data_IF_115859612821
#
_entry.id   IF_115859612821
#
_cell.length_a   1.000
_cell.length_b   1.000
_cell.length_c   1.000
_cell.angle_alpha   90.00
_cell.angle_beta   90.00
_cell.angle_gamma   90.00
#
_symmetry.space_group_name_H-M   'P 1'
#
loop_
_entity.id
_entity.type
_entity.pdbx_description
1 polymer ?
#
# COMPACT_ATOMS: atom_id res chain seq x y z
N UNK A 1 -16.09 57.10 12.33
CA UNK A 1 -15.85 56.13 10.81
C UNK A 1 -14.60 55.59 11.33
N UNK A 2 -14.71 54.48 12.03
CA UNK A 2 -14.81 53.26 11.39
C UNK A 2 -13.85 52.88 10.82
N UNK A 3 -12.76 51.51 10.82
CA UNK A 3 -12.96 50.61 11.81
C UNK A 3 -11.07 49.58 11.67
N UNK A 4 -11.01 48.93 12.77
CA UNK A 4 -9.90 48.06 12.35
C UNK A 4 -10.11 47.06 11.88
N UNK A 5 -8.72 46.25 11.22
CA UNK A 5 -9.12 44.73 10.81
C UNK A 5 -7.18 44.41 11.24
N UNK A 6 -6.97 43.98 12.04
CA UNK A 6 -7.18 42.43 12.57
C UNK A 6 -6.29 41.37 11.69
N UNK A 7 -5.68 40.68 12.00
CA UNK A 7 -4.28 39.62 11.67
C UNK A 7 -5.34 38.16 11.08
N UNK A 8 -5.06 37.69 9.99
CA UNK A 8 -5.83 36.28 10.37
C UNK A 8 -4.42 35.09 10.42
N UNK A 9 -4.82 34.48 11.29
CA UNK A 9 -3.55 33.48 12.23
C UNK A 9 -3.77 32.19 11.09
N UNK A 10 -2.14 31.84 11.26
CA UNK A 10 -2.20 30.52 10.37
C UNK A 10 -2.62 29.21 11.53
N UNK A 11 -3.99 29.00 11.50
CA UNK A 11 -4.45 27.79 12.69
C UNK A 11 -4.46 26.61 11.41
N UNK A 12 -3.53 25.76 12.14
CA UNK A 12 -3.05 24.67 12.05
C UNK A 12 -4.32 23.63 12.09
N UNK A 13 -5.11 23.28 11.06
CA UNK A 13 -6.71 22.67 11.11
C UNK A 13 -6.09 21.48 11.18
N UNK A 14 -6.70 21.00 12.43
CA UNK A 14 -6.78 19.52 12.85
C UNK A 14 -7.92 18.86 12.16
N UNK A 15 -7.93 18.05 10.97
CA UNK A 15 -9.15 17.71 10.01
C UNK A 15 -9.90 16.65 10.66
N UNK A 16 -10.63 16.23 11.65
CA UNK A 16 -11.41 15.32 12.47
C UNK A 16 -12.26 14.32 10.62
N UNK A 17 -11.53 14.15 10.50
CA UNK A 17 -12.10 12.97 8.84
C UNK A 17 -13.54 11.64 9.64
N UNK A 18 -14.71 12.19 9.39
CA UNK A 18 -15.82 11.32 9.63
C UNK A 18 -15.50 10.04 9.48
N UNK A 19 -15.87 9.43 10.57
CA UNK A 19 -15.09 7.44 10.52
C UNK A 19 -15.69 6.88 10.04
N UNK A 20 -16.49 7.19 8.56
CA UNK A 20 -16.58 6.29 7.53
C UNK A 20 -16.14 6.91 6.31
N UNK A 21 -15.17 8.05 5.79
CA UNK A 21 -14.52 8.06 4.98
C UNK A 21 -13.00 7.51 4.37
N UNK A 22 -13.23 6.36 4.10
CA UNK A 22 -12.13 5.81 3.51
C UNK A 22 -11.31 6.71 2.32
N UNK A 23 -10.08 6.81 2.82
CA UNK A 23 -9.02 8.03 1.88
C UNK A 23 -8.41 7.42 1.02
N UNK A 24 -8.03 6.79 -0.58
CA UNK A 24 -7.49 7.17 -1.50
C UNK A 24 -6.23 7.80 -1.48
N UNK A 25 -5.41 7.23 -1.62
CA UNK A 25 -3.71 7.92 -1.79
C UNK A 25 -2.92 7.13 -2.00
N UNK A 26 -1.47 7.59 -2.79
CA UNK A 26 -0.41 7.47 -3.04
C UNK A 26 0.67 7.42 -2.05
N UNK A 27 1.74 6.14 -1.66
CA UNK A 27 2.41 6.06 -0.65
C UNK A 27 3.63 4.97 -1.01
N UNK A 28 4.41 5.26 -0.31
CA UNK A 28 6.06 4.50 -0.83
C UNK A 28 5.98 3.63 0.53
N UNK A 29 6.21 1.98 0.03
CA UNK A 29 6.49 1.21 1.31
C UNK A 29 7.72 1.43 2.38
N UNK A 30 7.32 2.15 3.35
CA UNK A 30 8.81 2.39 4.46
C UNK A 30 9.84 1.10 4.70
N UNK A 31 8.67 0.14 5.41
CA UNK A 31 9.20 -1.26 5.36
C UNK A 31 8.03 -2.47 5.53
N UNK A 32 8.32 -3.72 5.65
CA UNK A 32 7.69 -4.67 5.54
C UNK A 32 8.56 -5.59 5.98
N UNK A 33 7.71 -6.48 7.30
CA UNK A 33 8.26 -7.66 7.64
C UNK A 33 7.70 -9.02 7.03
N UNK A 34 8.55 -9.61 6.13
CA UNK A 34 7.66 -10.55 5.55
C UNK A 34 6.96 -11.65 6.52
N UNK A 35 8.10 -12.12 7.49
CA UNK A 35 7.61 -12.96 8.57
C UNK A 35 6.62 -12.83 9.21
N UNK A 36 6.43 -11.93 9.67
CA UNK A 36 5.27 -11.57 10.71
C UNK A 36 4.36 -10.98 9.79
N UNK A 37 4.06 -10.56 8.69
CA UNK A 37 3.07 -9.90 8.14
C UNK A 37 2.36 -8.90 8.27
N UNK A 38 3.40 -7.96 8.44
CA UNK A 38 2.78 -6.07 9.07
C UNK A 38 4.30 -5.75 8.86
N UNK A 39 3.92 -4.09 8.42
CA UNK A 39 4.83 -3.46 7.91
C UNK A 39 4.34 -1.66 7.92
N UNK A 40 4.80 -0.65 7.29
CA UNK A 40 4.21 0.75 7.22
C UNK A 40 4.51 1.18 5.74
N UNK A 41 3.58 2.33 5.36
CA UNK A 41 3.42 2.98 4.16
C UNK A 41 3.73 3.99 4.51
N UNK A 42 4.40 4.87 4.28
CA UNK A 42 4.39 6.72 4.23
C UNK A 42 3.59 7.23 2.69
N UNK A 43 2.59 7.93 3.60
CA UNK A 43 1.79 8.71 2.41
C UNK A 43 2.85 9.42 1.77
N UNK A 44 2.70 9.68 0.49
CA UNK A 44 3.34 10.57 -0.50
C UNK A 44 2.69 12.05 -0.83
N UNK A 45 0.62 11.58 -0.99
CA UNK A 45 0.26 12.80 -1.48
C UNK A 45 -0.78 12.85 -0.91
N UNK A 46 -2.30 14.32 -0.50
CA UNK A 46 -3.39 13.81 -0.41
C UNK A 46 -2.87 14.79 1.22
N UNK A 47 -3.85 14.61 1.95
CA UNK A 47 -4.40 15.14 3.20
C UNK A 47 -3.53 14.24 3.95
N UNK A 48 -3.58 12.87 3.70
CA UNK A 48 -2.50 12.27 4.79
C UNK A 48 -0.71 12.49 4.84
N UNK A 49 -0.68 13.16 4.00
CA UNK A 49 0.76 13.15 3.15
C UNK A 49 1.96 13.33 4.71
N UNK A 50 2.67 12.47 4.46
CA UNK A 50 3.64 12.33 5.79
C UNK A 50 3.19 10.95 6.57
N UNK A 51 1.96 11.08 7.06
CA UNK A 51 1.83 10.15 7.71
C UNK A 51 2.39 8.88 7.20
N UNK A 52 2.60 7.81 8.69
CA UNK A 52 2.70 6.35 8.23
C UNK A 52 1.44 5.76 9.04
N UNK A 53 1.16 4.95 7.65
CA UNK A 53 -0.28 3.79 7.69
C UNK A 53 0.32 2.46 7.84
N UNK A 54 -0.47 1.89 9.13
CA UNK A 54 0.17 0.64 9.21
C UNK A 54 -0.91 -0.23 7.97
N UNK A 55 0.13 -1.14 7.76
CA UNK A 55 -0.24 -2.30 6.44
C UNK A 55 -0.03 -3.89 7.21
N UNK A 56 -1.06 -4.86 6.88
CA UNK A 56 -0.77 -6.22 6.96
C UNK A 56 -1.29 -6.33 6.12
N UNK A 57 -0.74 -7.83 5.96
CA UNK A 57 -0.63 -9.16 4.91
C UNK A 57 -2.07 -8.99 4.34
N UNK A 58 -3.19 -8.89 5.49
CA UNK A 58 -4.81 -9.30 5.11
C UNK A 58 -5.09 -8.43 4.37
N UNK A 59 -4.31 -6.97 4.11
CA UNK A 59 -4.99 -5.70 3.12
C UNK A 59 -4.06 -5.59 1.87
N UNK A 60 -3.13 -6.81 1.73
CA UNK A 60 -2.84 -6.59 0.38
C UNK A 60 -3.66 -7.37 -0.44
N UNK A 61 -3.99 -6.71 -1.26
CA UNK A 61 -4.55 -6.84 -2.97
C UNK A 61 -4.17 -7.73 -4.10
N UNK A 62 -4.18 -8.77 -4.12
CA UNK A 62 -3.82 -9.34 -5.31
C UNK A 62 -4.46 -10.31 -6.06
N UNK A 63 -4.43 -10.91 -6.99
CA UNK A 63 -5.39 -10.98 -8.09
C UNK A 63 -5.15 -12.68 -7.86
N UNK A 64 -4.18 -13.13 -7.51
CA UNK A 64 -3.82 -15.18 -7.28
C UNK A 64 -3.50 -15.32 -5.88
N UNK A 65 -3.98 -16.39 -5.46
CA UNK A 65 -3.60 -16.84 -4.36
C UNK A 65 -1.91 -17.56 -4.10
N UNK A 66 -1.37 -16.53 -3.47
CA UNK A 66 -0.15 -16.37 -3.04
C UNK A 66 0.65 -15.53 -1.71
N UNK A 67 1.35 -16.27 -1.74
CA UNK A 67 2.65 -15.32 -0.36
C UNK A 67 2.32 -13.92 -0.72
N UNK A 68 1.53 -13.11 0.00
CA UNK A 68 1.22 -11.63 0.24
C UNK A 68 2.57 -11.25 0.91
N UNK A 69 3.40 -9.94 -0.16
CA UNK A 69 4.74 -9.04 0.76
C UNK A 69 4.62 -8.02 0.21
N UNK A 70 5.23 -6.69 0.71
CA UNK A 70 5.55 -5.65 0.12
C UNK A 70 7.03 -5.66 0.46
N UNK A 71 7.43 -4.50 -1.24
CA UNK A 71 8.83 -4.54 -1.38
C UNK A 71 9.40 -2.73 -0.54
N UNK A 72 10.40 -2.92 0.25
CA UNK A 72 10.94 -1.95 0.73
C UNK A 72 11.07 -0.57 -0.61
N UNK A 73 10.21 0.58 -0.16
CA UNK A 73 10.34 1.55 -1.55
C UNK A 73 9.37 1.32 -2.71
N UNK A 74 8.61 0.03 -2.80
CA UNK A 74 7.51 -0.07 -3.45
C UNK A 74 6.49 1.25 -3.53
N UNK A 75 5.96 1.34 -4.46
CA UNK A 75 5.14 2.89 -4.63
C UNK A 75 3.58 1.99 -4.59
N UNK A 76 2.58 2.60 -4.07
CA UNK A 76 2.02 1.27 -3.79
C UNK A 76 0.53 2.63 -3.54
N UNK A 77 -0.72 2.57 -4.31
CA UNK A 77 -1.63 2.57 -3.79
C UNK A 77 -2.72 1.94 -3.04
N UNK A 78 -3.31 2.90 -1.66
CA UNK A 78 -3.42 2.37 -0.70
C UNK A 78 -4.91 2.94 -0.47
N UNK A 79 -6.22 1.86 -0.15
CA UNK A 79 -7.23 3.09 0.66
C UNK A 79 -7.26 2.85 2.27
N UNK A 80 -6.94 4.28 2.87
CA UNK A 80 -6.96 3.96 3.94
C UNK A 80 -8.40 4.73 4.99
N UNK A 81 -7.90 3.80 6.02
CA UNK A 81 -9.12 4.07 7.11
C UNK A 81 -8.82 4.40 9.19
N UNK A 82 -9.49 4.28 9.47
CA UNK A 82 -9.42 4.88 11.37
C UNK A 82 -8.82 3.16 11.62
N UNK A 83 -8.12 3.80 11.96
CA UNK A 83 -7.66 2.00 13.31
C UNK A 83 -8.25 2.28 14.66
N UNK A 84 -8.80 0.89 15.31
CA UNK A 84 -9.40 1.05 16.43
C UNK A 84 -7.79 0.40 17.20
N UNK A 85 -6.50 0.63 16.70
CA UNK A 85 -5.43 0.42 17.74
C UNK A 85 -5.42 1.80 18.35
N UNK A 86 -4.30 1.84 19.74
CA UNK A 86 -3.47 2.70 20.28
C UNK A 86 -2.35 3.37 19.50
N UNK A 87 -1.54 2.61 18.84
CA UNK A 87 -0.06 2.32 18.48
C UNK A 87 -0.11 3.55 17.07
N UNK A 88 -1.19 3.22 16.17
CA UNK A 88 -1.35 4.14 14.95
C UNK A 88 -3.07 4.48 14.65
N UNK A 89 -3.33 5.67 14.49
CA UNK A 89 -4.33 6.16 14.10
C UNK A 89 -5.11 6.16 12.97
N UNK A 90 -3.95 5.28 11.91
CA UNK A 90 -4.71 5.13 10.64
C UNK A 90 -4.28 3.78 9.77
N UNK A 91 -4.87 3.12 8.98
CA UNK A 91 -4.18 1.32 8.86
C UNK A 91 -5.14 1.58 7.46
N UNK A 92 -4.39 0.74 6.31
CA UNK A 92 -4.69 0.29 5.39
C UNK A 92 -5.46 -1.23 5.01
N UNK A 93 -6.70 -0.18 4.55
CA UNK A 93 -7.79 -1.32 4.86
C UNK A 93 -7.53 -2.84 3.07
N UNK A 94 -6.99 -1.92 2.08
CA UNK A 94 -6.40 -2.16 0.96
C UNK A 94 -5.39 -1.67 0.39
N UNK A 95 -4.75 -2.79 -0.31
CA UNK A 95 -3.42 -2.21 -1.09
C UNK A 95 -3.11 -2.55 -2.50
N UNK A 96 -3.01 -1.88 -3.22
CA UNK A 96 -2.95 -1.67 -4.56
C UNK A 96 -1.48 -1.55 -4.94
N UNK A 97 -1.28 -1.74 -6.31
CA UNK A 97 0.03 -1.19 -7.11
C UNK A 97 -0.51 -0.03 -7.76
N UNK A 98 0.54 1.02 -7.93
CA UNK A 98 0.05 1.99 -8.52
C UNK A 98 -0.31 2.17 -9.91
N UNK A 99 -1.61 2.37 -10.26
CA UNK A 99 -2.11 2.80 -11.05
C UNK A 99 -2.94 1.57 -11.70
N UNK A 100 -3.68 0.53 -10.43
CA UNK A 100 -4.05 -0.66 -10.72
C UNK A 100 -3.20 -1.52 -11.41
N UNK A 101 -1.73 -1.42 -11.72
CA UNK A 101 -0.67 -2.26 -11.85
C UNK A 101 -0.33 -3.74 -10.76
N UNK A 102 -0.14 -4.69 -10.91
CA UNK A 102 0.69 -5.75 -10.19
C UNK A 102 1.42 -5.26 -8.66
N UNK A 103 0.99 -5.70 -7.94
CA UNK A 103 2.23 -5.53 -6.68
C UNK A 103 3.59 -6.70 -7.47
N UNK A 104 5.06 -5.79 -6.82
CA UNK A 104 6.04 -6.57 -6.78
C UNK A 104 6.07 -7.81 -6.34
N UNK A 105 5.71 -8.59 -5.63
CA UNK A 105 5.09 -10.09 -5.14
C UNK A 105 4.25 -10.21 -6.06
N UNK A 106 3.15 -10.07 -6.67
CA UNK A 106 2.82 -10.83 -8.30
C UNK A 106 3.69 -10.87 -9.21
N UNK A 107 4.42 -9.71 -9.48
CA UNK A 107 5.32 -9.98 -10.42
C UNK A 107 6.33 -10.95 -10.29
N UNK A 108 7.05 -10.87 -9.38
CA UNK A 108 7.87 -12.08 -8.73
C UNK A 108 7.69 -13.55 -9.03
N UNK A 109 6.10 -13.55 -8.52
CA UNK A 109 5.37 -15.22 -8.47
C UNK A 109 5.44 -15.20 -10.24
N UNK A 110 4.72 -14.33 -10.93
CA UNK A 110 4.60 -14.72 -12.53
C UNK A 110 5.91 -15.16 -12.98
N UNK A 111 6.91 -14.39 -12.70
CA UNK A 111 8.23 -14.34 -13.39
C UNK A 111 8.73 -16.11 -12.34
N UNK A 112 8.64 -16.50 -12.17
CA UNK A 112 9.01 -18.01 -11.17
C UNK A 112 7.88 -19.25 -11.75
N UNK A 113 6.72 -18.53 -12.38
CA UNK A 113 5.76 -19.56 -12.86
C UNK A 113 5.98 -19.84 -14.19
N UNK A 114 6.48 -18.50 -15.02
CA UNK A 114 7.02 -18.95 -16.23
C UNK A 114 8.04 -19.23 -16.62
N UNK A 115 9.02 -18.99 -16.16
CA UNK A 115 10.38 -19.59 -15.65
C UNK A 115 10.69 -21.07 -15.75
N UNK A 116 9.14 -21.87 -14.84
CA UNK A 116 9.05 -23.48 -14.35
C UNK A 116 8.06 -23.76 -15.42
N UNK A 117 7.34 -23.41 -16.28
CA UNK A 117 6.86 -24.09 -17.14
C UNK A 117 7.55 -24.03 -18.17
N UNK A 118 8.03 -22.89 -18.45
CA UNK A 118 9.35 -23.55 -19.95
C UNK A 118 10.74 -24.26 -19.61
N UNK A 119 10.80 -24.78 -18.34
CA UNK A 119 11.84 -25.43 -17.99
C UNK A 119 10.80 -27.13 -18.36
N UNK A 120 10.05 -27.12 -17.41
CA UNK A 120 8.97 -28.55 -18.24
C UNK A 120 8.81 -28.53 -19.56
N UNK A 121 8.45 -27.82 -20.44
CA UNK A 121 7.95 -27.53 -21.82
C UNK A 121 9.35 -28.30 -22.21
N UNK A 122 10.57 -27.73 -22.29
CA UNK A 122 11.35 -28.16 -22.70
C UNK A 122 12.36 -29.11 -22.77
N UNK A 123 11.84 -29.89 -21.54
CA UNK A 123 12.05 -31.73 -21.37
C UNK A 123 11.21 -32.39 -22.04
N UNK A 124 10.31 -31.75 -22.27
CA UNK A 124 9.19 -32.91 -22.42
C UNK A 124 9.61 -33.18 -24.28
N UNK A 125 10.16 -31.99 -24.86
CA UNK A 125 10.52 -31.94 -26.33
C UNK A 125 11.50 -32.63 -26.81
N UNK A 126 12.72 -32.71 -25.59
CA UNK A 126 13.96 -33.37 -25.55
C UNK A 126 13.77 -34.93 -25.53
N UNK A 127 12.54 -35.25 -24.53
CA UNK A 127 12.61 -37.23 -24.38
C UNK A 127 11.54 -37.39 -25.59
N UNK A 128 10.73 -36.49 -26.19
CA UNK A 128 10.19 -37.38 -27.54
C UNK A 128 10.58 -37.64 -28.22
N UNK A 129 11.98 -37.07 -28.92
CA UNK A 129 12.49 -37.61 -29.67
C UNK A 129 13.37 -38.86 -29.32
#
# INVERSE_FOLDING_TARGET
>A
MSSSTEVENSTSLSIEIPKETSVECVGSVKWFNTKSGYGFISVLEGELKGIDIFAHHSAISVSSEQYKYLVQGEYVKVIVQPSDSKDYKWQASSIFGVCDGPLMCETRNQIKSTRVEFSRTKKHDETTL
#
